data_IF_454445449193
#
_entry.id   IF_454445449193
#
_cell.length_a   1.000
_cell.length_b   1.000
_cell.length_c   1.000
_cell.angle_alpha   90.00
_cell.angle_beta   90.00
_cell.angle_gamma   90.00
#
_symmetry.space_group_name_H-M   'P 1'
#
loop_
_entity.id
_entity.type
_entity.pdbx_description
1 polymer ?
#
# COMPACT_ATOMS: atom_id res chain seq x y z
N UNK A 1 -7.54 56.68 1.03
CA UNK A 1 -7.23 55.50 1.41
C UNK A 1 -6.10 54.59 0.28
N UNK A 2 -4.81 54.65 0.84
CA UNK A 2 -3.90 53.82 -0.47
C UNK A 2 -4.72 52.35 -0.75
N UNK A 3 -5.06 51.87 -2.23
CA UNK A 3 -5.04 50.28 -2.23
C UNK A 3 -3.73 49.67 -1.85
N UNK A 4 -3.82 48.89 -0.68
CA UNK A 4 -3.02 47.65 -0.46
C UNK A 4 -2.28 47.13 -1.74
N UNK A 5 -1.18 47.29 -2.79
CA UNK A 5 -1.17 45.90 -3.58
C UNK A 5 -0.60 44.54 -3.22
N UNK A 6 -1.23 44.07 -3.48
CA UNK A 6 -1.56 42.06 -3.63
C UNK A 6 0.11 41.61 -3.91
N UNK A 7 0.50 41.34 -3.11
CA UNK A 7 1.94 40.47 -3.04
C UNK A 7 2.19 39.60 -3.67
N UNK A 8 0.59 38.47 -4.19
CA UNK A 8 0.89 37.45 -4.95
C UNK A 8 1.13 37.36 -6.45
N UNK A 9 0.91 38.94 -7.06
CA UNK A 9 1.48 39.24 -8.19
C UNK A 9 2.48 38.84 -8.80
N UNK A 10 3.01 37.98 -9.86
CA UNK A 10 4.39 37.58 -10.44
C UNK A 10 5.20 37.11 -9.98
N UNK A 11 4.54 35.58 -10.30
CA UNK A 11 5.58 34.52 -10.19
C UNK A 11 5.11 33.55 -11.77
N UNK A 12 4.80 34.39 -12.80
CA UNK A 12 4.43 32.75 -13.57
C UNK A 12 5.58 31.98 -13.71
N UNK A 13 5.41 30.92 -12.38
CA UNK A 13 5.63 29.60 -13.56
C UNK A 13 5.75 29.25 -14.89
N UNK A 14 6.70 29.26 -15.30
CA UNK A 14 6.59 28.31 -17.05
C UNK A 14 5.70 27.53 -17.25
N UNK A 15 5.09 27.51 -17.70
CA UNK A 15 3.83 26.38 -18.05
C UNK A 15 4.48 25.37 -19.26
N UNK A 16 5.53 24.93 -18.37
CA UNK A 16 6.38 23.85 -19.15
C UNK A 16 5.36 22.64 -19.51
N UNK A 17 5.07 23.11 -21.05
CA UNK A 17 4.05 22.45 -21.78
C UNK A 17 5.54 21.11 -22.10
N UNK A 18 4.89 20.37 -21.31
CA UNK A 18 5.37 18.79 -21.55
C UNK A 18 4.71 18.25 -22.90
N UNK A 19 5.42 18.38 -23.53
CA UNK A 19 4.90 17.56 -24.35
C UNK A 19 5.42 16.00 -24.63
N UNK A 20 4.23 15.49 -23.58
CA UNK A 20 3.75 14.08 -23.68
C UNK A 20 3.97 13.48 -24.87
N UNK A 21 5.29 13.10 -25.71
CA UNK A 21 5.39 12.18 -26.41
C UNK A 21 4.60 10.78 -25.90
N UNK A 22 2.95 10.52 -26.72
CA UNK A 22 2.25 9.19 -26.59
C UNK A 22 3.23 8.08 -26.64
N UNK A 23 4.18 7.91 -25.36
CA UNK A 23 4.02 6.40 -25.41
C UNK A 23 2.99 5.61 -25.17
N UNK A 24 2.23 5.05 -26.18
CA UNK A 24 1.27 3.85 -25.77
C UNK A 24 1.80 3.49 -25.16
N UNK A 25 0.92 3.15 -24.49
CA UNK A 25 0.57 2.10 -23.54
C UNK A 25 -0.73 0.79 -24.31
N UNK A 26 0.23 0.16 -24.73
CA UNK A 26 -0.40 -0.96 -25.20
C UNK A 26 -1.01 -2.12 -24.93
N UNK A 27 -0.99 -1.72 -23.13
CA UNK A 27 -1.38 -2.88 -22.30
C UNK A 27 -2.83 -3.04 -23.25
N UNK A 28 -3.01 -4.19 -24.11
CA UNK A 28 -4.10 -4.75 -25.08
C UNK A 28 -4.91 -5.01 -23.59
N UNK A 29 -6.02 -4.72 -23.43
CA UNK A 29 -7.01 -4.99 -22.19
C UNK A 29 -7.27 -6.96 -22.45
N UNK A 30 -6.05 -7.28 -22.60
CA UNK A 30 -6.62 -9.48 -22.27
C UNK A 30 -7.37 -9.48 -21.71
N UNK A 31 -8.33 -8.99 -22.06
CA UNK A 31 -10.36 -9.97 -21.36
C UNK A 31 -9.66 -11.52 -21.00
N UNK A 32 -8.82 -11.93 -20.08
CA UNK A 32 -8.71 -13.25 -19.39
C UNK A 32 -9.71 -13.29 -18.61
N UNK A 33 -11.24 -13.97 -19.67
CA UNK A 33 -11.86 -15.07 -18.59
C UNK A 33 -11.41 -15.83 -17.94
N UNK A 34 -11.18 -15.07 -16.68
CA UNK A 34 -11.14 -16.20 -15.85
C UNK A 34 -11.73 -16.22 -14.18
N UNK A 35 -13.07 -16.56 -14.39
CA UNK A 35 -14.20 -16.48 -13.08
C UNK A 35 -13.61 -17.06 -12.04
N UNK A 36 -12.46 -17.08 -11.89
CA UNK A 36 -11.39 -17.60 -10.35
C UNK A 36 -11.95 -16.53 -9.56
N UNK A 37 -12.68 -16.81 -8.50
CA UNK A 37 -12.81 -15.89 -7.34
C UNK A 37 -11.25 -15.51 -6.76
N UNK A 38 -10.59 -15.28 -7.35
CA UNK A 38 -9.08 -14.36 -7.10
C UNK A 38 -9.39 -13.08 -6.07
N UNK A 39 -8.53 -13.75 -4.88
CA UNK A 39 -8.34 -12.68 -4.37
C UNK A 39 -6.84 -11.48 -4.60
N UNK A 40 -7.30 -10.09 -4.44
CA UNK A 40 -6.30 -9.54 -4.14
C UNK A 40 -5.52 -9.40 -2.91
N UNK A 41 -4.19 -9.51 -2.98
CA UNK A 41 -3.68 -9.30 -1.41
C UNK A 41 -3.30 -7.89 -1.09
N UNK A 42 -4.09 -7.43 -0.27
CA UNK A 42 -4.09 -5.84 0.81
C UNK A 42 -2.56 -5.42 0.41
N UNK A 43 -1.37 -5.94 0.38
CA UNK A 43 0.16 -4.77 0.50
C UNK A 43 0.56 -5.08 -1.01
N UNK A 44 1.04 -6.11 -1.76
CA UNK A 44 1.50 -5.76 -2.87
C UNK A 44 -0.13 -5.62 -3.94
N UNK A 45 -1.23 -5.83 -4.01
CA UNK A 45 -2.35 -5.89 -4.87
C UNK A 45 -2.63 -6.56 -5.89
N UNK A 46 -1.35 -8.30 -6.05
CA UNK A 46 -1.16 -9.11 -7.03
C UNK A 46 -2.38 -9.85 -6.40
N UNK A 47 -3.00 -10.29 -7.98
CA UNK A 47 -4.14 -11.46 -7.71
C UNK A 47 -3.62 -12.77 -7.13
N UNK A 48 -4.72 -13.74 -6.20
CA UNK A 48 -3.64 -14.83 -5.10
C UNK A 48 -4.73 -15.66 -5.64
N UNK A 49 -4.15 -17.13 -5.72
CA UNK A 49 -5.01 -18.15 -5.37
C UNK A 49 -5.88 -18.44 -4.39
N UNK A 50 -6.66 -19.35 -4.05
CA UNK A 50 -7.66 -19.73 -2.70
C UNK A 50 -6.44 -19.91 -1.70
N UNK A 51 -5.86 -21.29 -2.07
CA UNK A 51 -4.68 -21.64 -1.18
C UNK A 51 -2.99 -21.01 -0.90
N UNK A 52 -3.39 -19.76 -0.93
CA UNK A 52 -2.19 -18.76 -0.87
C UNK A 52 -2.54 -17.49 -0.42
N UNK A 53 -3.72 -17.64 0.21
CA UNK A 53 -4.00 -16.13 1.11
C UNK A 53 -3.86 -16.38 2.34
N UNK A 54 -3.80 -15.90 3.50
CA UNK A 54 -4.24 -15.34 4.95
C UNK A 54 -5.13 -14.50 4.85
N UNK A 55 -5.39 -14.28 6.15
CA UNK A 55 -6.31 -13.20 6.68
C UNK A 55 -5.89 -12.77 7.35
N UNK A 56 -5.49 -11.20 7.67
CA UNK A 56 -5.26 -10.58 8.58
C UNK A 56 -6.06 -10.41 9.98
N UNK A 57 -5.71 -10.89 11.06
CA UNK A 57 -6.72 -11.36 11.97
C UNK A 57 -7.01 -9.60 12.57
N UNK A 58 -6.70 -8.18 12.04
CA UNK A 58 -7.06 -7.28 12.79
C UNK A 58 -7.82 -6.23 11.63
N UNK A 59 -7.78 -6.65 10.25
CA UNK A 59 -8.66 -5.78 9.61
C UNK A 59 -9.41 -6.76 8.63
N UNK A 60 -9.39 -7.72 8.82
CA UNK A 60 -9.84 -9.15 8.23
C UNK A 60 -9.30 -9.29 6.41
N UNK A 61 -8.52 -8.48 6.07
CA UNK A 61 -8.12 -8.13 4.78
C UNK A 61 -7.52 -9.37 4.13
N UNK A 62 -7.22 -10.01 2.98
CA UNK A 62 -6.46 -11.23 2.59
C UNK A 62 -4.78 -10.86 1.90
N UNK A 63 -3.80 -11.59 2.35
CA UNK A 63 -2.77 -10.95 1.97
C UNK A 63 -1.63 -12.18 1.54
N UNK A 64 -0.88 -12.25 0.63
CA UNK A 64 0.22 -13.32 0.05
C UNK A 64 0.84 -13.90 1.12
N UNK A 65 1.76 -14.87 0.77
CA UNK A 65 2.64 -15.41 1.93
C UNK A 65 3.85 -14.86 1.96
N UNK A 66 4.18 -14.12 0.93
CA UNK A 66 5.11 -12.93 1.03
C UNK A 66 5.10 -11.62 1.59
N UNK A 67 3.74 -11.49 1.58
CA UNK A 67 3.52 -10.15 2.45
C UNK A 67 2.93 -10.02 3.73
N UNK A 68 2.91 -11.03 4.90
CA UNK A 68 2.27 -12.02 5.70
C UNK A 68 3.48 -11.40 6.79
N UNK A 69 3.42 -11.35 7.95
CA UNK A 69 4.19 -10.86 8.95
C UNK A 69 3.20 -11.88 10.46
N UNK A 70 4.44 -12.33 11.01
CA UNK A 70 3.59 -13.06 12.61
C UNK A 70 3.91 -12.22 12.99
N UNK A 71 2.86 -11.65 14.58
CA UNK A 71 3.33 -11.09 15.41
C UNK A 71 3.99 -11.84 16.24
N UNK A 72 5.53 -11.16 17.13
CA UNK A 72 6.61 -12.47 18.04
C UNK A 72 5.41 -12.22 19.40
N UNK A 73 4.84 -11.66 19.63
CA UNK A 73 3.92 -11.93 21.10
C UNK A 73 2.65 -13.12 20.68
N UNK A 74 2.00 -12.59 19.97
CA UNK A 74 0.57 -13.34 19.52
C UNK A 74 0.99 -14.62 18.60
N UNK A 75 2.12 -14.85 17.77
CA UNK A 75 1.62 -15.62 16.64
C UNK A 75 1.20 -15.05 15.22
N UNK A 76 0.03 -14.33 15.22
CA UNK A 76 -0.97 -13.97 14.79
C UNK A 76 -0.67 -13.58 13.53
N UNK A 77 -1.37 -13.50 12.50
CA UNK A 77 -0.61 -13.10 10.99
C UNK A 77 -1.37 -11.94 10.87
N UNK A 78 -0.54 -10.89 10.41
CA UNK A 78 -1.07 -9.34 10.43
C UNK A 78 -0.54 -8.55 8.89
N UNK A 79 -1.34 -7.54 7.52
CA UNK A 79 -0.81 -7.02 6.79
C UNK A 79 -0.26 -5.73 7.35
N UNK A 80 0.67 -5.16 6.31
CA UNK A 80 2.09 -4.18 6.98
C UNK A 80 1.28 -3.09 7.59
N UNK A 81 -0.04 -2.71 7.59
CA UNK A 81 -0.64 -1.97 8.05
C UNK A 81 -1.25 -1.97 9.46
N UNK A 82 -0.50 -2.93 9.98
CA UNK A 82 -1.60 -3.74 11.10
C UNK A 82 -0.86 -4.37 12.17
N UNK A 83 0.67 -3.83 11.96
CA UNK A 83 1.93 -4.59 12.81
C UNK A 83 2.60 -3.42 12.83
N UNK A 84 3.64 -3.29 13.79
CA UNK A 84 4.94 -2.20 13.80
C UNK A 84 6.09 -3.29 14.04
N UNK A 85 7.53 -2.78 13.72
CA UNK A 85 8.45 -3.63 13.94
C UNK A 85 9.20 -2.84 14.83
N UNK A 86 9.26 -3.86 16.37
CA UNK A 86 9.85 -3.22 17.25
C UNK A 86 11.35 -3.36 16.82
N UNK A 87 12.44 -2.69 17.58
CA UNK A 87 13.40 -3.13 17.25
C UNK A 87 14.09 -3.07 18.87
N UNK A 88 14.94 -4.32 18.95
CA UNK A 88 15.18 -4.14 20.49
C UNK A 88 16.70 -4.04 20.30
N UNK A 89 17.52 -4.87 21.38
CA UNK A 89 18.89 -4.47 21.42
C UNK A 89 19.70 -6.03 20.55
N UNK A 90 18.83 -6.13 19.43
CA UNK A 90 19.51 -7.21 18.97
C UNK A 90 19.21 -7.96 17.55
N UNK A 91 17.92 -7.91 17.68
CA UNK A 91 16.81 -8.25 16.60
C UNK A 91 15.59 -7.52 16.33
N UNK A 92 15.27 -7.46 14.75
CA UNK A 92 13.84 -6.81 14.56
C UNK A 92 12.86 -7.78 15.06
N UNK A 93 11.52 -7.44 15.90
CA UNK A 93 9.90 -8.34 16.06
C UNK A 93 9.26 -7.66 14.96
N UNK A 94 8.31 -8.02 14.71
CA UNK A 94 6.93 -7.65 14.01
C UNK A 94 6.00 -7.78 15.21
N UNK A 95 5.09 -6.65 15.87
CA UNK A 95 4.16 -6.84 16.88
C UNK A 95 3.34 -6.02 16.55
N UNK A 96 1.85 -6.70 16.61
CA UNK A 96 0.59 -6.10 16.30
C UNK A 96 0.64 -5.07 17.13
N UNK A 97 -0.41 -3.79 16.66
CA UNK A 97 -1.26 -2.90 17.73
C UNK A 97 -1.94 -3.21 18.99
N UNK A 98 -2.52 -4.65 18.82
CA UNK A 98 -3.03 -5.07 20.18
C UNK A 98 -1.92 -5.10 21.07
N UNK A 99 -0.80 -5.95 21.03
CA UNK A 99 0.09 -6.24 21.77
C UNK A 99 1.12 -5.35 22.12
N UNK A 100 1.36 -4.32 21.00
CA UNK A 100 2.14 -2.98 21.44
C UNK A 100 1.85 -2.19 22.40
N UNK A 101 0.34 -1.85 22.94
CA UNK A 101 -0.15 -1.24 23.66
C UNK A 101 -0.83 -2.05 24.86
N UNK A 102 -0.38 -3.52 24.71
CA UNK A 102 -1.17 -4.21 26.13
C UNK A 102 0.16 -4.55 26.70
#
# INVERSE_FOLDING_TARGET
>A
MPKRSNPFGDHSTLQLKTCMQGQEVVNGVSQQKNTHSAYACHNCREAMPFHAVMKCQMCENYICCHCVRQCASCHLHFCHLCFVVSYGQSTERAICFKCQGG
#
